data_IF_576998007698
#
_entry.id   IF_576998007698
#
_cell.length_a   1.000
_cell.length_b   1.000
_cell.length_c   1.000
_cell.angle_alpha   90.00
_cell.angle_beta   90.00
_cell.angle_gamma   90.00
#
_symmetry.space_group_name_H-M   'P 1'
#
loop_
_entity.id
_entity.type
_entity.pdbx_description
1 polymer ?
#
# COMPACT_ATOMS: atom_id res chain seq x y z
N UNK A 1 -20.80 1.52 -13.08
CA UNK A 1 -19.40 1.61 -12.10
C UNK A 1 -19.33 1.03 -11.24
N UNK A 2 -18.38 -0.04 -11.09
CA UNK A 2 -18.39 -1.26 -9.94
C UNK A 2 -17.75 -0.50 -8.65
N UNK A 3 -18.52 0.44 -7.76
CA UNK A 3 -17.85 0.74 -6.57
C UNK A 3 -16.29 0.98 -6.43
N UNK A 4 -15.53 1.07 -7.28
CA UNK A 4 -13.98 0.65 -6.58
C UNK A 4 -13.58 2.33 -7.08
N UNK A 5 -13.17 2.86 -6.51
CA UNK A 5 -12.51 4.01 -6.21
C UNK A 5 -11.01 4.17 -6.03
N UNK A 6 -10.54 4.53 -7.20
CA UNK A 6 -8.91 4.60 -7.55
C UNK A 6 -7.99 6.06 -7.00
N UNK A 7 -7.54 5.91 -6.24
CA UNK A 7 -6.21 7.24 -5.75
C UNK A 7 -5.14 6.85 -6.52
N UNK A 8 -4.85 7.34 -7.59
CA UNK A 8 -3.41 8.09 -8.85
C UNK A 8 -2.72 8.56 -8.00
N UNK A 9 -1.44 8.77 -8.38
CA UNK A 9 -0.16 9.25 -8.16
C UNK A 9 -0.10 9.19 -6.85
N UNK A 10 -0.54 8.19 -5.90
CA UNK A 10 -0.40 8.38 -4.50
C UNK A 10 0.64 7.33 -3.94
N UNK A 11 1.93 7.91 -3.34
CA UNK A 11 2.92 7.07 -2.44
C UNK A 11 2.52 6.60 -0.81
N UNK A 12 2.24 5.07 -1.17
CA UNK A 12 2.26 4.92 0.09
C UNK A 12 3.17 5.17 1.14
N UNK A 13 3.63 5.57 2.43
CA UNK A 13 4.64 6.06 3.14
C UNK A 13 4.69 4.44 4.13
N UNK A 14 3.46 4.26 4.79
CA UNK A 14 3.74 2.94 5.41
C UNK A 14 1.68 2.32 5.71
N UNK A 15 1.98 1.25 6.36
CA UNK A 15 0.77 1.08 6.76
C UNK A 15 1.22 0.56 8.57
N UNK A 16 0.19 0.55 9.29
CA UNK A 16 0.51 0.01 10.82
C UNK A 16 -0.98 -0.83 10.94
N UNK A 17 -1.00 -1.46 11.65
CA UNK A 17 -2.20 -2.14 12.13
C UNK A 17 -1.88 -1.42 13.35
N UNK A 18 -3.59 -1.40 13.83
CA UNK A 18 -4.10 -0.52 15.10
C UNK A 18 -4.58 -1.41 15.76
N UNK A 19 -4.73 -2.71 16.62
CA UNK A 19 -5.49 -3.78 17.04
C UNK A 19 -6.36 -4.21 15.77
N UNK A 20 -8.16 -4.18 15.57
CA UNK A 20 -8.60 -5.03 14.49
C UNK A 20 -8.72 -3.98 12.93
N UNK A 21 -8.20 -2.83 13.16
CA UNK A 21 -7.78 -1.99 11.78
C UNK A 21 -6.71 -1.55 11.42
N UNK A 22 -6.41 -1.47 10.45
CA UNK A 22 -5.48 -1.25 9.72
C UNK A 22 -5.33 0.21 8.78
N UNK A 23 -3.86 1.19 9.45
CA UNK A 23 -4.36 2.44 9.20
C UNK A 23 -3.23 2.63 8.22
N UNK A 24 -3.31 2.97 6.85
CA UNK A 24 -2.59 3.02 5.58
C UNK A 24 -2.39 4.30 5.79
N UNK A 25 -0.97 5.13 5.69
CA UNK A 25 -0.42 6.75 5.21
C UNK A 25 0.16 6.61 4.05
N UNK A 26 -0.44 7.35 3.08
CA UNK A 26 -0.35 8.02 2.09
C UNK A 26 0.23 9.29 1.83
N UNK A 27 1.06 9.65 1.14
CA UNK A 27 1.32 10.89 0.14
C UNK A 27 0.84 11.33 -1.28
N UNK A 28 0.83 12.30 -1.57
CA UNK A 28 0.60 12.28 -3.09
C UNK A 28 1.87 12.37 -3.76
N UNK A 29 2.14 11.96 -5.10
CA UNK A 29 3.49 11.06 -5.62
C UNK A 29 4.78 12.46 -5.56
N UNK A 30 3.89 13.61 -5.60
CA UNK A 30 4.78 15.01 -5.95
C UNK A 30 4.96 15.40 -4.47
N UNK A 31 4.76 15.09 -3.46
CA UNK A 31 4.81 15.72 -2.17
C UNK A 31 3.80 16.34 -1.27
N UNK A 32 3.54 16.48 -0.40
CA UNK A 32 2.58 17.40 0.15
C UNK A 32 1.34 17.23 0.87
N UNK A 33 0.47 16.58 0.60
CA UNK A 33 -0.99 16.00 1.31
C UNK A 33 -0.84 14.43 1.55
N UNK A 34 -0.47 14.48 3.04
CA UNK A 34 -0.31 13.17 3.51
C UNK A 34 -1.61 13.05 3.99
N UNK A 35 -2.63 12.03 3.57
CA UNK A 35 -3.93 11.09 4.04
C UNK A 35 -3.46 9.64 4.93
N UNK A 36 -4.43 9.41 5.79
CA UNK A 36 -4.50 8.58 6.48
C UNK A 36 -6.12 7.67 6.60
N UNK A 37 -5.39 6.14 5.62
CA UNK A 37 -6.98 5.70 5.30
C UNK A 37 -6.91 4.27 6.04
N UNK A 38 -7.99 4.51 6.80
CA UNK A 38 -8.27 3.32 7.56
C UNK A 38 -9.46 1.87 6.76
N UNK A 39 -8.69 0.91 6.83
CA UNK A 39 -9.83 -0.44 6.32
C UNK A 39 -9.29 -1.79 7.53
N UNK A 40 -10.42 -2.76 7.08
CA UNK A 40 -10.34 -3.47 8.23
C UNK A 40 -9.30 -4.60 7.40
N UNK A 41 -8.78 -4.85 6.39
CA UNK A 41 -7.45 -5.73 5.77
C UNK A 41 -7.01 -4.77 4.70
N UNK A 42 -5.69 -4.84 4.30
CA UNK A 42 -5.22 -4.83 3.16
C UNK A 42 -4.45 -5.68 2.46
N UNK A 43 -4.25 -5.89 1.14
CA UNK A 43 -3.85 -6.47 0.15
C UNK A 43 -2.85 -5.59 -0.59
N UNK A 44 -1.36 -6.24 -0.78
CA UNK A 44 0.01 -5.60 -0.76
C UNK A 44 -0.20 -6.28 -2.10
N UNK A 45 -0.44 -5.95 -3.40
CA UNK A 45 -0.15 -6.31 -5.07
C UNK A 45 1.08 -4.90 -5.82
N UNK A 46 2.23 -5.33 -5.07
CA UNK A 46 3.24 -4.22 -5.71
C UNK A 46 3.99 -4.81 -6.63
N UNK A 47 3.45 -5.82 -7.40
CA UNK A 47 4.82 -6.99 -8.32
C UNK A 47 5.17 -8.04 -7.49
N UNK A 48 5.65 -8.83 -8.55
CA UNK A 48 6.23 -10.21 -8.35
C UNK A 48 7.73 -9.91 -8.20
N UNK A 49 8.52 -10.22 -7.04
CA UNK A 49 10.41 -10.39 -7.59
C UNK A 49 10.70 -11.88 -7.56
N UNK A 50 11.70 -12.55 -8.76
CA UNK A 50 12.06 -13.99 -9.45
C UNK A 50 12.75 -13.90 -7.78
N UNK A 51 12.24 -15.55 -7.67
CA UNK A 51 12.34 -16.07 -6.21
C UNK A 51 14.33 -17.24 -6.66
N UNK A 52 15.34 -16.06 -6.50
CA UNK A 52 16.85 -16.70 -7.34
C UNK A 52 17.71 -17.64 -5.72
N UNK A 53 16.95 -17.23 -4.37
CA UNK A 53 17.28 -17.60 -3.61
C UNK A 53 17.72 -19.50 -3.20
N UNK A 54 19.28 -19.82 -2.75
CA UNK A 54 19.64 -20.82 -2.51
C UNK A 54 19.38 -21.84 -3.83
N UNK A 55 19.90 -20.91 -5.04
CA UNK A 55 19.85 -21.41 -6.80
C UNK A 55 21.64 -21.84 -6.83
N UNK A 56 22.46 -21.12 -5.82
CA UNK A 56 23.96 -21.25 -6.06
C UNK A 56 24.40 -20.71 -7.59
N UNK A 57 23.88 -19.81 -7.84
CA UNK A 57 24.22 -19.34 -9.18
C UNK A 57 25.87 -18.15 -8.58
#
# INVERSE_FOLDING_TARGET
KQGLKFKLDTKVIGAQKSGGNISVNVEGAKGGNNETLDCDTVLVCIGRRPFTKDLGL
#
